data_IF_490404760604
#
_entry.id   IF_490404760604
#
_cell.length_a   1.000
_cell.length_b   1.000
_cell.length_c   1.000
_cell.angle_alpha   90.00
_cell.angle_beta   90.00
_cell.angle_gamma   90.00
#
_symmetry.space_group_name_H-M   'P 1'
#
loop_
_entity.id
_entity.type
_entity.pdbx_description
1 polymer ?
#
# COMPACT_ATOMS: atom_id res chain seq x y z
N UNK A 1 -34.99 -85.70 -16.89
CA UNK A 1 -33.99 -85.16 -15.71
C UNK A 1 -33.60 -83.80 -16.02
N UNK A 2 -33.91 -82.77 -14.94
CA UNK A 2 -34.34 -81.67 -15.27
C UNK A 2 -32.63 -81.10 -14.70
N UNK A 3 -31.97 -80.50 -15.61
CA UNK A 3 -30.73 -79.43 -15.54
C UNK A 3 -31.27 -78.19 -14.50
N UNK A 4 -30.85 -78.47 -13.51
CA UNK A 4 -30.52 -76.80 -12.53
C UNK A 4 -29.59 -76.07 -12.94
N UNK A 5 -29.51 -75.08 -13.55
CA UNK A 5 -28.67 -73.80 -13.39
C UNK A 5 -28.73 -73.18 -12.75
N UNK A 6 -27.13 -73.21 -11.79
CA UNK A 6 -26.95 -72.26 -10.54
C UNK A 6 -26.03 -71.16 -11.24
N UNK A 7 -26.65 -69.83 -10.67
CA UNK A 7 -26.60 -68.63 -11.33
C UNK A 7 -25.85 -67.71 -10.02
N UNK A 8 -24.73 -68.04 -10.03
CA UNK A 8 -23.47 -67.34 -9.77
C UNK A 8 -23.47 -65.63 -9.67
N UNK A 9 -24.35 -65.08 -8.27
CA UNK A 9 -24.21 -63.82 -8.22
C UNK A 9 -22.67 -63.16 -8.07
N UNK A 10 -22.10 -62.87 -8.86
CA UNK A 10 -20.91 -61.75 -8.22
C UNK A 10 -21.55 -60.37 -8.06
N UNK A 11 -20.93 -60.36 -6.32
CA UNK A 11 -21.15 -58.68 -6.11
C UNK A 11 -19.58 -57.78 -6.48
N UNK A 12 -20.17 -56.60 -7.04
CA UNK A 12 -18.96 -55.89 -7.51
C UNK A 12 -19.18 -55.02 -6.20
N UNK A 13 -18.04 -54.48 -5.50
CA UNK A 13 -18.09 -53.38 -4.46
C UNK A 13 -18.38 -52.38 -5.13
N UNK A 14 -19.25 -50.92 -4.37
CA UNK A 14 -19.27 -50.10 -4.98
C UNK A 14 -17.64 -49.27 -4.70
N UNK A 15 -16.92 -48.89 -6.02
CA UNK A 15 -15.95 -47.96 -5.72
C UNK A 15 -15.99 -46.77 -5.65
N UNK A 16 -15.59 -46.46 -4.05
CA UNK A 16 -16.37 -45.28 -3.59
C UNK A 16 -15.09 -44.30 -3.95
N UNK A 17 -15.81 -43.40 -4.94
CA UNK A 17 -14.91 -42.18 -5.78
C UNK A 17 -15.03 -41.13 -4.70
N UNK A 18 -13.72 -41.01 -3.91
CA UNK A 18 -12.97 -40.19 -2.99
C UNK A 18 -12.51 -38.97 -3.71
N UNK A 19 -13.99 -37.99 -4.05
CA UNK A 19 -13.45 -36.56 -4.40
C UNK A 19 -12.18 -35.93 -3.77
N UNK A 20 -11.05 -36.05 -4.34
CA UNK A 20 -10.12 -35.30 -3.08
C UNK A 20 -10.68 -33.83 -4.24
N UNK A 21 -11.10 -32.73 -2.97
CA UNK A 21 -11.40 -31.48 -2.90
C UNK A 21 -9.69 -31.31 -3.12
N UNK A 22 -9.22 -31.11 -4.26
CA UNK A 22 -8.15 -29.92 -4.91
C UNK A 22 -8.10 -28.36 -3.74
N UNK A 23 -7.84 -28.66 -2.20
CA UNK A 23 -7.93 -27.55 -2.05
C UNK A 23 -6.89 -26.90 -1.96
N UNK A 24 -7.13 -26.12 -3.35
CA UNK A 24 -6.37 -24.57 -3.95
C UNK A 24 -5.77 -24.24 -2.71
N UNK A 25 -4.60 -24.26 -2.01
CA UNK A 25 -3.37 -23.66 -1.16
C UNK A 25 -3.38 -22.53 -1.93
N UNK A 26 -4.25 -21.57 -1.65
CA UNK A 26 -4.23 -19.88 -1.82
C UNK A 26 -3.28 -19.68 -1.19
N UNK A 27 -1.67 -19.59 -1.38
CA UNK A 27 -0.97 -19.06 -0.95
C UNK A 27 -0.48 -18.04 0.01
N UNK A 28 -1.12 -17.42 0.98
CA UNK A 28 -2.22 -16.40 1.80
C UNK A 28 -0.56 -15.64 1.69
N UNK A 29 -0.57 -14.37 0.53
CA UNK A 29 0.57 -14.03 0.39
C UNK A 29 0.71 -13.53 1.59
N UNK A 30 2.26 -13.70 1.85
CA UNK A 30 2.67 -12.98 3.54
C UNK A 30 3.17 -11.37 3.06
N UNK A 31 2.05 -10.96 3.52
CA UNK A 31 2.16 -9.16 2.80
C UNK A 31 3.35 -8.79 4.81
N UNK A 32 4.05 -8.45 4.60
CA UNK A 32 4.83 -8.07 5.57
C UNK A 32 4.86 -6.80 5.42
N UNK A 33 5.03 -6.05 6.94
CA UNK A 33 5.38 -4.40 6.93
C UNK A 33 7.30 -4.88 6.74
N UNK A 34 7.04 -4.53 5.63
CA UNK A 34 8.48 -4.19 4.55
C UNK A 34 8.82 -2.90 4.66
N UNK A 35 9.89 -2.32 5.37
CA UNK A 35 10.89 -1.39 5.41
C UNK A 35 10.91 -0.71 3.57
N UNK A 36 10.58 0.45 3.16
CA UNK A 36 10.53 0.89 1.93
C UNK A 36 11.64 2.27 1.65
N UNK A 37 11.64 3.08 2.96
CA UNK A 37 12.42 4.40 2.98
C UNK A 37 11.55 5.24 3.77
N UNK A 38 12.59 6.18 4.10
CA UNK A 38 12.70 6.84 5.35
C UNK A 38 13.45 8.14 4.72
N UNK A 39 12.78 9.62 5.20
CA UNK A 39 13.75 10.91 4.96
C UNK A 39 13.11 11.88 6.37
N UNK A 40 14.42 11.87 6.52
CA UNK A 40 14.42 12.95 8.00
C UNK A 40 14.46 14.66 7.50
N UNK A 41 13.21 15.28 8.10
CA UNK A 41 13.58 16.60 7.51
C UNK A 41 14.36 18.09 8.29
N UNK A 42 15.48 18.12 7.93
CA UNK A 42 16.47 18.38 8.63
C UNK A 42 16.00 19.71 9.16
N UNK A 43 15.22 20.50 8.07
CA UNK A 43 14.86 21.75 8.12
C UNK A 43 13.77 21.94 8.96
N UNK A 44 12.95 21.37 9.62
CA UNK A 44 12.67 21.66 10.79
C UNK A 44 13.39 21.24 12.35
N UNK A 45 14.36 21.05 12.10
CA UNK A 45 15.18 20.71 13.30
C UNK A 45 14.56 19.91 14.16
N UNK A 46 15.22 19.80 15.74
CA UNK A 46 15.28 18.48 16.68
C UNK A 46 14.55 18.94 17.18
N UNK A 47 13.98 18.40 18.87
CA UNK A 47 13.54 18.68 19.57
C UNK A 47 14.26 17.85 20.82
N UNK A 48 13.80 18.90 22.14
CA UNK A 48 14.96 18.20 23.07
C UNK A 48 14.13 16.88 23.98
N UNK A 49 14.80 16.04 24.77
CA UNK A 49 13.50 14.92 25.33
C UNK A 49 12.91 15.80 26.59
N UNK A 50 11.90 15.66 26.64
CA UNK A 50 11.09 16.15 27.76
C UNK A 50 10.68 17.48 27.12
N UNK A 51 10.83 18.18 25.95
CA UNK A 51 9.99 19.04 25.40
C UNK A 51 8.60 18.85 25.27
N UNK A 52 8.19 19.78 25.16
CA UNK A 52 6.23 20.05 24.91
C UNK A 52 6.28 19.06 23.57
N UNK A 53 7.59 19.47 22.36
CA UNK A 53 6.77 19.20 21.70
C UNK A 53 7.20 17.33 21.44
N UNK A 54 7.77 16.59 22.19
CA UNK A 54 7.80 15.38 22.78
C UNK A 54 6.72 14.86 23.22
N UNK A 55 6.00 15.63 23.92
CA UNK A 55 4.86 14.98 24.77
C UNK A 55 3.89 15.18 23.53
N UNK A 56 3.61 16.27 22.83
CA UNK A 56 3.07 16.58 22.06
C UNK A 56 3.04 15.27 21.02
N UNK A 57 3.91 14.85 19.90
CA UNK A 57 4.40 14.16 19.33
C UNK A 57 3.99 12.49 19.86
N UNK A 58 4.28 12.18 21.15
CA UNK A 58 3.99 11.03 22.40
C UNK A 58 1.82 11.03 22.00
N UNK A 59 1.47 11.99 22.43
CA UNK A 59 -0.10 12.43 22.30
C UNK A 59 -0.54 11.70 20.98
N UNK A 60 0.00 12.28 20.34
CA UNK A 60 -0.65 11.75 18.81
C UNK A 60 -0.53 10.54 18.45
N UNK A 61 0.48 9.69 18.96
CA UNK A 61 0.77 8.45 18.15
C UNK A 61 -0.02 7.50 19.33
N UNK A 62 -0.57 8.03 21.01
CA UNK A 62 -1.70 7.36 20.93
C UNK A 62 -2.67 7.30 21.12
N UNK A 63 -3.42 8.48 20.49
CA UNK A 63 -4.65 8.56 19.68
C UNK A 63 -4.69 7.98 18.32
N UNK A 64 -3.55 7.98 17.43
CA UNK A 64 -3.57 6.80 16.35
C UNK A 64 -3.83 5.29 16.84
N UNK A 65 -3.65 4.55 17.95
CA UNK A 65 -4.29 3.49 18.21
C UNK A 65 -5.36 3.33 18.51
N UNK A 66 -6.27 4.20 18.43
CA UNK A 66 -7.54 4.02 18.95
C UNK A 66 -8.43 3.33 17.74
N UNK A 67 -9.36 2.54 18.40
CA UNK A 67 -9.99 1.72 17.20
C UNK A 67 -10.78 2.48 15.87
N UNK A 68 -11.01 3.56 15.93
CA UNK A 68 -11.87 4.60 14.76
C UNK A 68 -10.73 4.74 13.55
N UNK A 69 -9.10 4.76 14.02
CA UNK A 69 -8.33 5.00 12.90
C UNK A 69 -7.73 3.68 12.02
N UNK A 70 -7.72 2.02 12.82
CA UNK A 70 -7.21 1.03 12.66
C UNK A 70 -8.70 0.80 11.47
N UNK A 71 -10.16 1.21 11.25
CA UNK A 71 -10.75 1.31 10.57
C UNK A 71 -10.87 2.07 9.40
N UNK A 72 -10.71 3.23 9.65
CA UNK A 72 -10.39 3.83 8.49
C UNK A 72 -8.79 3.78 7.82
N UNK A 73 -7.77 3.62 8.04
CA UNK A 73 -7.01 3.38 7.62
C UNK A 73 -6.41 4.69 7.40
N UNK A 74 -6.40 6.08 7.90
CA UNK A 74 -6.51 7.32 7.50
C UNK A 74 -5.96 8.56 9.07
N UNK A 75 -5.31 8.92 9.23
CA UNK A 75 -5.40 10.08 10.42
C UNK A 75 -4.59 11.09 9.46
N UNK A 76 -5.05 12.30 10.39
CA UNK A 76 -4.38 13.54 10.09
C UNK A 76 -4.56 14.54 11.22
N UNK A 77 -3.64 14.45 12.61
CA UNK A 77 -3.83 15.18 13.45
C UNK A 77 -2.51 16.04 13.94
N UNK A 78 -3.02 17.05 14.48
CA UNK A 78 -2.32 18.26 14.90
C UNK A 78 -2.27 18.65 15.90
N UNK A 79 -1.14 19.15 16.81
CA UNK A 79 -1.36 19.63 18.15
C UNK A 79 -0.47 20.71 18.48
N UNK A 80 -0.48 21.41 18.95
CA UNK A 80 0.44 22.93 19.64
C UNK A 80 -0.45 24.17 19.13
N UNK A 81 0.34 24.89 20.18
CA UNK A 81 0.19 26.62 18.77
C UNK A 81 1.54 27.18 18.94
N UNK A 82 2.52 26.83 19.45
CA UNK A 82 3.43 27.75 19.16
C UNK A 82 4.27 26.91 17.60
N UNK A 83 5.32 27.86 17.04
CA UNK A 83 5.66 27.10 16.00
C UNK A 83 6.92 26.15 16.74
N UNK A 84 6.98 26.17 18.34
CA UNK A 84 8.41 25.34 19.18
C UNK A 84 7.77 23.54 19.47
N UNK A 85 6.14 23.77 19.19
CA UNK A 85 5.47 22.70 20.24
C UNK A 85 4.81 22.22 19.00
N UNK A 86 4.40 22.83 18.31
CA UNK A 86 3.61 22.67 16.64
C UNK A 86 3.82 21.25 16.47
N UNK A 87 2.83 19.86 16.04
CA UNK A 87 3.39 19.31 15.20
C UNK A 87 2.00 18.36 14.82
N UNK A 88 1.86 18.29 13.20
CA UNK A 88 1.03 17.59 12.44
C UNK A 88 1.76 16.18 11.96
N UNK A 89 0.56 14.80 12.26
CA UNK A 89 0.98 13.68 11.86
C UNK A 89 0.15 12.97 11.47
N UNK A 90 0.64 12.53 9.98
CA UNK A 90 -0.91 11.74 8.59
C UNK A 90 -0.02 10.43 8.83
N UNK A 91 -1.07 9.90 8.99
CA UNK A 91 -0.69 8.07 8.80
C UNK A 91 -1.52 8.09 8.01
N UNK A 92 -1.48 6.75 6.62
CA UNK A 92 -2.47 6.50 5.36
C UNK A 92 -1.91 5.40 5.42
N UNK A 93 -2.64 3.73 5.76
CA UNK A 93 -2.38 2.50 4.84
C UNK A 93 -2.69 2.51 3.60
N UNK A 94 -1.96 1.54 2.98
CA UNK A 94 -2.96 0.97 1.59
C UNK A 94 -4.12 0.21 2.02
N UNK A 95 -4.59 0.85 0.71
CA UNK A 95 -5.85 1.35 0.54
C UNK A 95 -6.89 -0.61 1.05
N UNK A 96 -6.19 -1.63 0.21
CA UNK A 96 -6.26 -2.66 1.10
C UNK A 96 -5.63 -4.03 2.28
N UNK A 97 -5.21 -2.51 2.88
CA UNK A 97 -4.86 -3.03 4.29
C UNK A 97 -5.78 -2.44 5.82
N UNK A 98 -5.88 -3.06 6.08
CA UNK A 98 -7.22 -2.36 7.18
C UNK A 98 -6.96 -3.29 8.39
N UNK A 99 -7.57 -2.94 9.30
CA UNK A 99 -7.80 -3.52 11.08
C UNK A 99 -6.29 -3.70 11.64
N UNK A 100 -5.88 -4.90 12.03
CA UNK A 100 -4.68 -5.38 12.76
C UNK A 100 -3.58 -5.23 11.88
N UNK A 101 -3.47 -5.66 10.34
CA UNK A 101 -2.91 -5.29 10.05
C UNK A 101 -2.39 -3.49 9.51
N UNK A 102 -3.00 -3.28 9.27
CA UNK A 102 -3.08 -1.20 9.31
C UNK A 102 -2.38 -0.72 10.63
N UNK A 103 -2.93 -1.32 11.71
CA UNK A 103 -2.16 -0.83 13.21
C UNK A 103 -1.12 -1.53 13.13
N UNK A 104 -0.50 -2.88 12.86
CA UNK A 104 0.72 -3.61 13.12
C UNK A 104 1.58 -2.81 12.20
N UNK A 105 1.04 -2.34 11.09
CA UNK A 105 1.90 -1.08 9.89
C UNK A 105 2.16 -0.29 10.89
N UNK A 106 1.35 0.65 11.11
CA UNK A 106 1.40 1.94 11.77
C UNK A 106 2.27 1.85 13.06
N UNK A 107 2.67 0.71 13.53
CA UNK A 107 3.09 0.01 15.07
C UNK A 107 4.91 0.29 14.58
N UNK A 108 4.92 -0.64 13.30
CA UNK A 108 6.35 -0.74 12.79
C UNK A 108 6.79 0.52 12.42
N UNK A 109 5.79 1.56 11.69
CA UNK A 109 6.38 2.63 11.19
C UNK A 109 6.42 3.95 12.20
N UNK A 110 6.08 3.76 13.45
CA UNK A 110 6.59 4.50 14.45
C UNK A 110 7.62 4.37 15.26
N UNK A 111 7.77 3.29 15.20
CA UNK A 111 9.15 2.34 15.68
C UNK A 111 10.15 2.69 14.92
N UNK A 112 10.14 2.72 13.78
CA UNK A 112 11.02 2.94 12.54
C UNK A 112 11.57 4.34 12.29
N UNK A 113 10.73 5.56 12.81
CA UNK A 113 10.53 6.42 12.72
C UNK A 113 11.98 6.68 13.65
N UNK A 114 11.17 6.42 14.85
CA UNK A 114 12.08 6.88 16.14
C UNK A 114 13.71 6.35 16.33
N UNK A 115 13.87 5.26 15.09
CA UNK A 115 14.97 4.74 15.55
C UNK A 115 16.14 5.57 14.18
N UNK A 116 14.87 5.84 13.13
CA UNK A 116 15.50 6.23 12.03
C UNK A 116 15.93 8.35 11.85
N UNK A 117 14.72 8.34 12.42
CA UNK A 117 15.09 10.09 12.44
C UNK A 117 15.17 10.69 13.85
N UNK A 118 16.05 9.97 15.02
CA UNK A 118 15.96 9.86 16.16
C UNK A 118 15.95 11.76 16.54
N UNK A 119 15.34 12.29 16.97
CA UNK A 119 15.15 13.91 17.64
C UNK A 119 14.35 14.78 16.82
N UNK A 120 14.32 14.15 15.45
CA UNK A 120 13.92 15.30 14.27
C UNK A 120 12.33 15.70 14.26
N UNK A 121 12.20 16.68 14.52
CA UNK A 121 10.68 17.44 14.23
C UNK A 121 9.64 17.22 13.28
N UNK A 122 10.45 16.75 12.02
CA UNK A 122 9.70 16.28 10.61
C UNK A 122 10.66 15.45 9.86
N UNK A 123 9.65 14.68 9.72
CA UNK A 123 10.61 12.91 8.75
C UNK A 123 8.59 12.24 8.11
N UNK A 124 9.80 11.31 7.39
CA UNK A 124 8.52 10.70 6.43
C UNK A 124 9.05 9.38 6.77
N UNK A 125 8.22 8.16 6.84
CA UNK A 125 8.86 6.64 6.72
C UNK A 125 7.64 6.09 5.81
N UNK A 126 8.30 5.05 4.93
CA UNK A 126 7.69 4.60 4.05
C UNK A 126 7.45 2.68 4.58
N UNK A 127 6.71 2.46 4.69
CA UNK A 127 6.38 0.82 4.90
C UNK A 127 5.32 0.75 3.76
N UNK A 128 5.71 -1.47 3.55
CA UNK A 128 5.09 -1.90 2.31
C UNK A 128 3.41 -1.68 2.50
N UNK A 129 3.15 -1.21 3.48
CA UNK A 129 1.53 -1.37 3.80
C UNK A 129 0.99 -0.17 4.75
N UNK A 130 1.95 1.13 4.81
CA UNK A 130 1.65 2.09 5.29
C UNK A 130 2.58 3.15 5.23
N UNK A 131 2.30 4.72 5.16
CA UNK A 131 2.98 5.76 5.54
C UNK A 131 2.97 6.22 6.67
N UNK A 132 3.70 6.97 7.03
CA UNK A 132 3.61 7.54 8.15
C UNK A 132 4.68 8.74 7.91
N UNK A 133 4.48 10.32 7.93
CA UNK A 133 4.39 11.57 8.02
C UNK A 133 4.74 12.41 8.99
N UNK A 134 5.82 13.42 9.60
CA UNK A 134 5.87 14.27 10.80
C UNK A 134 5.70 15.52 10.40
N UNK A 135 5.47 16.54 10.12
CA UNK A 135 5.60 17.68 9.79
C UNK A 135 5.20 18.99 11.10
N UNK A 136 6.28 20.37 11.41
CA UNK A 136 6.23 21.20 11.94
C UNK A 136 5.17 22.45 11.13
N UNK A 137 5.11 21.92 9.96
CA UNK A 137 4.40 23.10 8.91
C UNK A 137 2.80 22.77 8.80
N UNK A 138 1.72 23.84 9.16
CA UNK A 138 0.40 23.69 9.13
C UNK A 138 -0.11 24.09 7.98
N UNK A 139 -0.90 22.89 7.23
CA UNK A 139 -1.11 22.92 6.06
C UNK A 139 -2.33 23.00 5.68
N UNK A 140 -2.71 24.32 4.75
CA UNK A 140 -4.41 24.56 4.24
C UNK A 140 -4.82 23.55 4.02
N UNK A 141 -5.72 22.87 4.74
CA UNK A 141 -6.92 21.96 3.59
C UNK A 141 -8.04 22.52 2.89
N UNK A 142 -8.14 22.19 1.77
CA UNK A 142 -7.60 21.02 1.24
C UNK A 142 -6.15 21.18 0.45
N UNK A 143 -5.50 20.36 0.78
CA UNK A 143 -3.90 20.07 0.49
C UNK A 143 -3.65 20.33 -1.05
N UNK A 144 -3.12 20.83 -1.77
CA UNK A 144 -2.04 20.99 -3.03
C UNK A 144 -0.84 19.90 -3.08
N UNK A 145 -0.78 19.46 -4.05
CA UNK A 145 -0.31 18.15 -4.35
C UNK A 145 1.44 18.80 -3.98
N UNK A 146 2.61 18.56 -3.21
CA UNK A 146 3.61 18.68 -3.62
C UNK A 146 4.90 17.35 -3.66
N UNK A 147 5.36 17.75 -5.04
CA UNK A 147 6.16 16.81 -5.61
C UNK A 147 7.82 16.81 -4.92
N UNK A 148 8.22 17.35 -4.18
CA UNK A 148 9.32 17.48 -3.50
C UNK A 148 9.92 16.03 -2.63
N UNK A 149 9.06 15.46 -1.92
CA UNK A 149 9.02 14.62 -1.04
C UNK A 149 8.82 12.84 -2.12
N UNK A 150 9.75 12.65 -3.06
CA UNK A 150 9.12 11.53 -3.75
C UNK A 150 10.44 10.36 -3.71
N UNK A 151 9.93 9.06 -3.79
CA UNK A 151 11.07 8.25 -3.72
C UNK A 151 10.63 6.37 -5.26
N UNK A 152 11.53 6.60 -5.98
CA UNK A 152 11.59 5.52 -6.74
C UNK A 152 11.71 4.41 -6.33
N UNK A 153 11.19 2.91 -6.69
CA UNK A 153 11.85 1.88 -6.62
C UNK A 153 11.89 0.87 -7.40
N UNK A 154 12.35 0.37 -8.30
CA UNK A 154 12.61 -0.23 -9.61
C UNK A 154 12.98 -2.15 -9.30
N UNK A 155 12.51 -2.81 -10.04
CA UNK A 155 12.61 -4.33 -9.70
C UNK A 155 13.81 -4.79 -10.65
N UNK A 156 14.81 -4.68 -9.93
CA UNK A 156 16.48 -5.41 -10.72
C UNK A 156 16.34 -5.70 -12.71
N UNK A 157 15.16 -6.36 -12.20
CA UNK A 157 15.06 -7.31 -13.89
C UNK A 157 14.20 -6.73 -14.73
N UNK A 158 14.52 -6.88 -15.98
CA UNK A 158 14.20 -5.67 -17.24
C UNK A 158 12.89 -6.77 -17.81
N UNK A 159 12.52 -6.36 -17.84
CA UNK A 159 11.07 -6.61 -18.87
C UNK A 159 11.75 -7.57 -20.23
N UNK A 160 11.09 -8.55 -20.43
CA UNK A 160 11.79 -9.60 -21.56
C UNK A 160 10.93 -9.39 -23.31
N UNK A 161 11.09 -9.19 -23.82
CA UNK A 161 10.31 -9.05 -24.94
C UNK A 161 10.33 -7.43 -25.96
N UNK A 162 9.08 -6.82 -25.99
CA UNK A 162 8.94 -5.66 -26.47
C UNK A 162 8.70 -4.79 -25.09
N UNK A 163 9.71 -4.48 -24.46
CA UNK A 163 9.51 -3.21 -23.61
C UNK A 163 8.91 -2.09 -23.79
N UNK A 164 8.20 -1.42 -25.00
CA UNK A 164 8.00 -0.52 -24.99
C UNK A 164 6.52 -0.90 -25.27
N UNK A 165 6.13 -1.72 -25.97
CA UNK A 165 4.63 -2.22 -25.79
C UNK A 165 4.27 -2.33 -24.31
N UNK A 166 5.12 -2.87 -23.68
CA UNK A 166 4.97 -3.12 -22.21
C UNK A 166 4.12 -2.00 -21.26
N UNK A 167 5.14 -1.13 -21.71
CA UNK A 167 5.40 0.33 -21.08
C UNK A 167 4.11 0.86 -21.31
N UNK A 168 3.62 0.62 -22.36
CA UNK A 168 2.12 1.72 -22.86
C UNK A 168 1.19 0.69 -21.85
N UNK A 169 0.75 -0.53 -22.60
CA UNK A 169 0.10 -1.34 -21.39
C UNK A 169 -0.12 -1.10 -20.42
N UNK A 170 1.36 -0.93 -19.71
CA UNK A 170 1.02 -0.74 -18.20
C UNK A 170 0.75 0.47 -17.63
N UNK A 171 1.14 2.19 -18.48
CA UNK A 171 0.12 3.20 -18.45
C UNK A 171 -0.83 3.18 -18.46
N UNK A 172 -1.57 2.49 -19.79
CA UNK A 172 -2.85 2.23 -19.80
C UNK A 172 -3.80 2.04 -18.36
N UNK A 173 -3.23 0.53 -18.38
CA UNK A 173 -3.76 0.21 -17.30
C UNK A 173 -3.67 0.64 -15.70
N UNK A 174 -2.70 1.45 -15.80
CA UNK A 174 -2.74 2.14 -14.42
C UNK A 174 -3.52 3.99 -14.70
N UNK A 175 -3.74 4.18 -15.97
CA UNK A 175 -4.76 4.83 -16.02
C UNK A 175 -6.08 4.75 -15.91
N UNK A 176 -6.40 3.88 -16.15
CA UNK A 176 -7.75 3.03 -16.24
C UNK A 176 -7.67 2.97 -14.67
N UNK A 177 -6.91 2.95 -13.56
CA UNK A 177 -6.85 2.91 -12.25
C UNK A 177 -7.20 4.13 -11.29
N UNK A 178 -6.56 5.12 -12.85
CA UNK A 178 -7.00 6.98 -11.82
C UNK A 178 -8.15 6.46 -12.11
N UNK A 179 -8.90 6.49 -13.19
CA UNK A 179 -10.67 6.80 -13.22
C UNK A 179 -11.39 6.03 -12.04
N UNK A 180 -10.37 4.99 -11.37
CA UNK A 180 -11.46 4.12 -10.53
C UNK A 180 -10.66 4.61 -8.83
N UNK A 181 -10.13 5.80 -8.98
CA UNK A 181 -9.42 5.51 -7.72
C UNK A 181 -10.03 6.13 -6.41
N UNK A 182 -11.19 7.19 -6.83
CA UNK A 182 -12.28 7.37 -5.78
C UNK A 182 -13.54 6.28 -5.40
N UNK A 183 -13.34 5.72 -4.14
CA UNK A 183 -14.09 4.85 -3.83
C UNK A 183 -14.78 5.06 -2.41
N UNK A 184 -16.22 4.61 -2.65
CA UNK A 184 -16.86 4.92 -1.53
C UNK A 184 -17.09 3.36 -0.82
N UNK A 185 -16.74 3.77 0.33
CA UNK A 185 -16.59 2.22 1.31
C UNK A 185 -17.87 2.54 2.35
N UNK A 186 -17.89 1.99 3.21
CA UNK A 186 -18.61 1.45 4.58
C UNK A 186 -18.54 2.85 5.27
N UNK A 187 -17.03 3.00 5.68
CA UNK A 187 -17.12 4.07 6.37
C UNK A 187 -16.19 5.58 6.33
N UNK A 188 -15.92 5.31 4.78
CA UNK A 188 -15.48 6.91 4.14
C UNK A 188 -15.51 6.69 3.02
N UNK A 189 -15.22 7.66 2.05
CA UNK A 189 -14.90 7.80 1.01
C UNK A 189 -13.06 7.57 0.87
N UNK A 190 -12.91 6.70 -0.09
CA UNK A 190 -11.55 6.13 0.11
C UNK A 190 -10.72 6.80 -1.41
N UNK A 191 -9.68 6.82 -1.71
CA UNK A 191 -8.30 7.01 -2.99
C UNK A 191 -7.51 6.07 -3.17
N UNK A 192 -7.96 4.90 -3.38
CA UNK A 192 -7.58 3.89 -3.64
C UNK A 192 -7.90 3.13 -5.04
N UNK A 193 -7.56 2.68 -6.04
CA UNK A 193 -7.55 1.61 -6.86
C UNK A 193 -6.46 0.64 -7.30
N UNK A 194 -7.07 -0.45 -7.44
CA UNK A 194 -6.15 -2.00 -7.74
C UNK A 194 -6.38 -2.52 -8.42
N UNK A 195 -5.82 -3.56 -9.12
CA UNK A 195 -6.20 -5.16 -9.88
C UNK A 195 -5.52 -5.67 -10.73
N UNK A 196 -5.52 -6.77 -11.25
CA UNK A 196 -4.76 -7.26 -12.35
C UNK A 196 -5.16 -7.39 -13.85
N UNK A 197 -4.37 -7.37 -14.81
CA UNK A 197 -4.29 -7.33 -16.16
C UNK A 197 -3.70 -8.15 -16.62
N UNK A 198 -3.79 -9.32 -17.65
CA UNK A 198 -3.11 -10.13 -18.62
C UNK A 198 -2.55 -9.29 -19.43
N UNK A 199 -0.89 -9.18 -19.64
CA UNK A 199 -0.43 -8.37 -20.66
C UNK A 199 0.67 -9.26 -21.58
N UNK A 200 -0.53 -9.43 -22.38
CA UNK A 200 0.53 -10.81 -23.15
C UNK A 200 0.56 -12.37 -22.75
N UNK A 201 1.62 -12.66 -22.47
CA UNK A 201 2.16 -14.03 -21.86
C UNK A 201 1.96 -13.63 -20.09
N UNK A 202 2.32 -11.89 -19.29
CA UNK A 202 2.49 -12.05 -18.31
C UNK A 202 0.78 -11.72 -18.14
N UNK A 203 0.90 -11.79 -16.36
CA UNK A 203 -0.18 -10.69 -15.87
C UNK A 203 0.99 -9.58 -14.79
N UNK A 204 0.04 -8.61 -15.23
CA UNK A 204 0.43 -7.20 -14.36
C UNK A 204 -0.30 -6.97 -13.03
N UNK A 205 -0.09 -7.04 -12.12
CA UNK A 205 -0.42 -6.02 -10.59
C UNK A 205 -0.03 -5.08 -10.57
N UNK A 206 -1.36 -4.45 -10.21
CA UNK A 206 -0.92 -2.79 -10.01
C UNK A 206 -1.97 -2.05 -9.25
N UNK A 207 -1.50 -0.83 -8.62
CA UNK A 207 -2.51 -0.25 -7.64
C UNK A 207 -1.97 1.46 -7.63
N UNK A 208 -2.92 2.28 -7.66
CA UNK A 208 -2.69 3.45 -7.28
C UNK A 208 -3.65 3.79 -6.18
N UNK A 209 -2.72 5.38 -5.34
CA UNK A 209 -3.38 5.47 -4.07
C UNK A 209 -3.00 7.11 -4.10
N UNK A 210 -3.93 7.81 -3.23
CA UNK A 210 -3.95 9.64 -3.06
C UNK A 210 -3.79 9.28 -1.44
N UNK A 211 -3.29 10.17 -0.57
CA UNK A 211 -3.69 11.19 0.38
C UNK A 211 -5.07 11.45 0.68
N UNK A 212 -5.51 11.45 1.15
CA UNK A 212 -7.30 11.47 1.37
C UNK A 212 -7.99 13.06 1.81
N UNK A 213 -6.97 13.83 1.90
CA UNK A 213 -6.87 14.76 1.72
C UNK A 213 -6.12 15.94 0.32
N UNK A 214 -5.97 15.45 -0.42
CA UNK A 214 -5.51 15.72 -1.45
C UNK A 214 -6.54 16.10 -2.77
N UNK A 215 -6.27 17.40 -3.17
CA UNK A 215 -7.67 17.85 -4.13
C UNK A 215 -6.96 17.55 -5.73
N UNK A 216 -6.02 17.48 -6.00
CA UNK A 216 -5.29 16.58 -6.90
C UNK A 216 -4.76 15.11 -7.22
N UNK A 217 -5.52 14.70 -6.61
CA UNK A 217 -5.51 12.96 -6.34
C UNK A 217 -4.70 12.65 -8.16
N UNK A 218 -6.01 12.65 -8.88
CA UNK A 218 -5.82 11.73 -10.25
C UNK A 218 -4.27 13.08 -11.25
N UNK A 219 -4.65 14.14 -11.03
CA UNK A 219 -2.89 14.98 -11.37
C UNK A 219 -1.49 14.12 -10.83
N UNK A 220 -1.62 14.37 -9.63
CA UNK A 220 -0.69 13.66 -8.55
C UNK A 220 -0.20 12.25 -9.30
N UNK A 221 -1.38 11.20 -9.36
CA UNK A 221 -0.93 9.97 -9.74
C UNK A 221 -0.63 10.26 -11.61
N UNK A 222 -1.25 10.80 -12.44
CA UNK A 222 -0.49 10.73 -13.56
C UNK A 222 1.00 11.31 -13.91
N UNK A 223 1.12 12.11 -12.71
CA UNK A 223 2.61 12.49 -12.69
C UNK A 223 3.23 11.76 -12.41
N UNK A 224 3.20 10.80 -11.29
CA UNK A 224 4.20 9.84 -10.47
C UNK A 224 4.12 8.29 -11.73
N UNK A 225 2.98 8.07 -12.59
CA UNK A 225 3.40 7.13 -13.74
C UNK A 225 4.42 7.70 -14.29
N UNK A 226 4.57 8.69 -15.10
CA UNK A 226 5.54 8.90 -15.76
C UNK A 226 7.04 8.96 -14.96
N UNK A 227 7.29 8.88 -13.65
CA UNK A 227 8.22 8.33 -12.87
C UNK A 227 8.54 7.41 -12.67
N UNK A 228 7.77 5.91 -13.56
CA UNK A 228 7.83 4.61 -13.30
C UNK A 228 8.91 4.21 -14.53
N UNK A 229 8.69 5.09 -15.62
CA UNK A 229 9.11 4.61 -17.30
C UNK A 229 10.26 5.70 -17.08
N UNK A 230 10.88 6.48 -16.69
CA UNK A 230 11.91 7.62 -16.97
C UNK A 230 12.86 6.88 -17.93
N UNK A 231 13.53 7.59 -18.45
CA UNK A 231 14.97 6.96 -18.90
C UNK A 231 14.54 5.69 -19.97
N UNK A 232 13.51 5.31 -20.28
CA UNK A 232 13.38 3.97 -20.96
C UNK A 232 13.42 2.65 -20.48
N UNK A 233 13.99 2.17 -19.22
CA UNK A 233 14.44 1.35 -18.30
C UNK A 233 13.19 0.71 -17.83
N UNK A 234 12.79 -0.22 -18.67
CA UNK A 234 11.44 -0.66 -18.43
C UNK A 234 11.73 -1.46 -17.34
N UNK A 235 11.52 -1.82 -16.55
CA UNK A 235 11.45 -2.72 -15.28
C UNK A 235 10.12 -3.84 -15.05
N UNK A 236 10.30 -4.96 -14.85
CA UNK A 236 9.43 -5.81 -14.34
C UNK A 236 8.43 -5.36 -13.43
N UNK A 237 8.91 -4.32 -12.61
CA UNK A 237 7.82 -3.68 -11.50
C UNK A 237 8.99 -2.41 -11.37
N UNK A 238 8.01 -1.69 -10.94
CA UNK A 238 8.04 0.12 -10.31
C UNK A 238 7.26 0.44 -9.34
N UNK A 239 7.69 1.34 -8.54
CA UNK A 239 6.54 2.18 -7.86
C UNK A 239 7.46 3.29 -7.34
N UNK A 240 6.30 4.23 -7.41
CA UNK A 240 7.07 5.76 -7.05
C UNK A 240 6.07 5.83 -5.77
N UNK A 241 6.68 6.29 -4.75
CA UNK A 241 5.98 6.51 -2.78
C UNK A 241 6.33 8.11 -2.90
N UNK A 242 5.20 8.54 -2.47
CA UNK A 242 5.19 9.95 -2.42
C UNK A 242 4.28 10.65 -0.98
N UNK A 243 4.52 11.65 -0.37
CA UNK A 243 3.71 11.96 0.88
C UNK A 243 1.82 12.40 0.24
N UNK A 244 1.81 12.41 -1.30
CA UNK A 244 0.41 12.71 -1.57
C UNK A 244 -0.24 11.61 -2.16
N UNK A 245 0.87 11.05 -3.18
CA UNK A 245 0.26 9.55 -3.88
C UNK A 245 1.12 8.85 -4.08
N UNK A 246 0.47 7.46 -3.82
CA UNK A 246 1.34 6.43 -4.40
C UNK A 246 1.22 5.19 -5.63
N UNK A 247 1.87 4.91 -6.81
CA UNK A 247 1.74 4.33 -7.77
C UNK A 247 2.75 2.60 -7.92
N UNK A 248 2.50 1.60 -7.45
CA UNK A 248 3.13 0.48 -8.14
C UNK A 248 2.83 -0.35 -9.21
N UNK A 249 3.39 -1.45 -10.11
CA UNK A 249 3.04 -2.72 -10.48
C UNK A 249 4.13 -3.52 -10.49
N UNK A 250 3.72 -4.67 -10.55
CA UNK A 250 4.94 -5.72 -10.33
C UNK A 250 3.99 -6.87 -11.53
N UNK A 251 5.34 -7.66 -11.99
CA UNK A 251 4.72 -8.78 -12.70
C UNK A 251 4.22 -10.20 -11.30
N UNK A 252 4.70 -10.19 -10.19
CA UNK A 252 4.20 -11.11 -9.11
C UNK A 252 3.26 -10.40 -8.32
N UNK A 253 2.38 -11.14 -8.17
CA UNK A 253 0.87 -10.99 -6.97
C UNK A 253 1.57 -9.98 -5.82
N UNK A 254 1.13 -8.72 -5.14
CA UNK A 254 1.27 -8.19 -4.27
C UNK A 254 0.19 -7.48 -3.37
N UNK A 255 -1.53 -7.66 -3.98
CA UNK A 255 -2.07 -7.31 -4.07
C UNK A 255 -3.21 -7.79 -2.60
N UNK A 256 -3.74 -7.60 -2.11
CA UNK A 256 -4.47 -8.68 -1.04
C UNK A 256 -6.15 -8.68 -1.77
N UNK A 257 -6.30 -9.83 -2.16
CA UNK A 257 -7.86 -10.44 -2.49
C UNK A 257 -8.70 -10.22 -1.50
#
# INVERSE_FOLDING_TARGET
MKFSYSLSKRSFPPILAIQLLIIHSVSSLNLTNEYLNHKCILNQGKYNSGSQYEDNLNWIFREIHTRLYAITGFSHISVGKTTTDFVVVTTQCRGDTYESNCRTCLDTAIAGFRKRCPSNKGGIIWYNQCLLYISTIKEKIPIKTNYKNIFSMHNPNNVRGDAKLFAMRAMDFLSELILKVEKTTKYRLIFYAAGEKKLGKNKLYAMVQCLDLRIDCKRCLAWSITKLFKNGDIKQGARVLGTDCNVRYELYPFLRS
#
